data_IF_911551012492
#
_entry.id   IF_911551012492
#
_cell.length_a   1.000
_cell.length_b   1.000
_cell.length_c   1.000
_cell.angle_alpha   90.00
_cell.angle_beta   90.00
_cell.angle_gamma   90.00
#
_symmetry.space_group_name_H-M   'P 1'
#
loop_
_entity.id
_entity.type
_entity.pdbx_description
1 polymer ?
#
# COMPACT_ATOMS: atom_id res chain seq x y z
N UNK A 1 -3.61 27.82 -15.73
CA UNK A 1 -3.64 27.22 -14.15
C UNK A 1 -4.55 27.59 -13.83
N UNK A 2 -5.14 26.12 -12.96
CA UNK A 2 -6.16 26.11 -12.23
C UNK A 2 -5.86 26.65 -10.98
N UNK A 3 -6.07 27.44 -10.01
CA UNK A 3 -6.49 28.27 -8.87
C UNK A 3 -6.64 27.30 -7.65
N UNK A 4 -6.26 27.53 -6.14
CA UNK A 4 -7.57 26.62 -5.73
C UNK A 4 -9.00 27.37 -5.42
N UNK A 5 -9.09 28.56 -5.63
CA UNK A 5 -10.30 28.87 -6.42
C UNK A 5 -11.44 27.71 -7.34
N UNK A 6 -10.29 27.20 -8.21
CA UNK A 6 -11.29 26.10 -9.01
C UNK A 6 -11.12 24.86 -8.31
N UNK A 7 -11.24 24.30 -7.07
CA UNK A 7 -11.27 23.31 -6.32
C UNK A 7 -12.75 23.05 -6.56
N UNK A 8 -13.46 22.98 -7.45
CA UNK A 8 -14.98 22.25 -7.34
C UNK A 8 -14.73 21.02 -6.14
N UNK A 9 -15.86 21.35 -5.11
CA UNK A 9 -15.74 20.08 -4.24
C UNK A 9 -16.07 18.79 -5.02
N UNK A 10 -15.60 18.09 -4.49
CA UNK A 10 -15.63 16.90 -4.94
C UNK A 10 -16.74 15.96 -4.97
N UNK A 11 -17.71 15.62 -5.49
CA UNK A 11 -18.69 15.23 -5.42
C UNK A 11 -19.18 13.70 -4.97
N UNK A 12 -19.01 13.32 -4.37
CA UNK A 12 -18.94 11.10 -4.00
C UNK A 12 -20.46 10.81 -4.50
N UNK A 13 -20.23 9.25 -5.26
CA UNK A 13 -21.30 8.88 -5.01
C UNK A 13 -22.54 9.02 -3.70
N UNK A 14 -23.75 9.25 -4.09
CA UNK A 14 -24.62 9.15 -2.89
C UNK A 14 -25.19 7.53 -2.45
N UNK A 15 -24.46 6.96 -0.95
CA UNK A 15 -25.12 5.64 -1.11
C UNK A 15 -26.14 5.48 -0.76
N UNK A 16 -27.10 6.80 -0.18
CA UNK A 16 -28.44 6.59 0.33
C UNK A 16 -29.61 6.50 -0.31
N UNK A 17 -30.61 6.19 -0.23
CA UNK A 17 -32.01 5.90 -0.95
C UNK A 17 -32.47 7.78 -1.33
N UNK A 18 -32.84 8.04 -2.47
CA UNK A 18 -33.32 9.01 -3.10
C UNK A 18 -32.75 9.28 -4.30
N UNK A 19 -33.23 10.87 -5.23
CA UNK A 19 -33.15 11.30 -6.43
C UNK A 19 -31.81 11.68 -6.59
N UNK A 20 -31.17 12.17 -5.70
CA UNK A 20 -29.25 12.50 -5.78
C UNK A 20 -28.83 11.88 -5.82
N UNK A 21 -28.21 11.82 -7.40
CA UNK A 21 -27.01 10.77 -7.29
C UNK A 21 -25.45 11.06 -6.57
N UNK A 22 -25.13 12.00 -6.74
CA UNK A 22 -24.21 12.69 -5.92
C UNK A 22 -24.68 13.85 -4.73
N UNK A 23 -23.48 13.63 -4.22
CA UNK A 23 -23.15 14.46 -2.52
C UNK A 23 -22.03 14.49 -2.16
N UNK A 24 -21.45 16.06 -1.62
CA UNK A 24 -20.55 16.60 -1.01
C UNK A 24 -20.38 15.49 0.19
N UNK A 25 -18.65 14.68 0.53
CA UNK A 25 -18.66 13.81 1.49
C UNK A 25 -17.21 14.69 2.09
N UNK A 26 -17.45 14.78 3.55
CA UNK A 26 -15.98 14.92 4.21
C UNK A 26 -15.28 14.36 4.03
N UNK A 27 -13.96 15.13 4.41
CA UNK A 27 -12.50 14.18 4.69
C UNK A 27 -12.56 13.08 4.81
N UNK A 28 -13.24 13.14 6.36
CA UNK A 28 -13.60 12.53 7.13
C UNK A 28 -14.46 10.59 6.77
N UNK A 29 -15.56 11.29 6.00
CA UNK A 29 -16.41 10.23 5.40
C UNK A 29 -15.53 9.70 4.41
N UNK A 30 -15.01 10.30 3.70
CA UNK A 30 -14.08 9.79 2.40
C UNK A 30 -13.31 8.75 2.60
N UNK A 31 -12.53 8.89 3.78
CA UNK A 31 -11.74 8.10 4.63
C UNK A 31 -12.37 7.17 4.92
N UNK A 32 -13.00 6.96 5.73
CA UNK A 32 -13.97 5.79 6.69
C UNK A 32 -14.67 5.03 5.24
N UNK A 33 -14.76 5.61 3.75
CA UNK A 33 -15.30 5.12 2.73
C UNK A 33 -14.62 3.96 2.23
N UNK A 34 -12.91 4.45 2.20
CA UNK A 34 -12.38 3.47 1.14
C UNK A 34 -11.88 2.18 1.79
N UNK A 35 -12.05 1.36 1.21
CA UNK A 35 -11.82 0.00 0.74
C UNK A 35 -10.92 -0.82 0.57
N UNK A 36 -9.90 -1.43 0.97
CA UNK A 36 -8.38 -1.63 0.50
C UNK A 36 -8.96 -3.22 -0.06
N UNK A 37 -9.89 -3.43 -0.59
CA UNK A 37 -10.08 -4.64 -1.46
C UNK A 37 -8.78 -5.57 -1.87
N UNK A 38 -7.79 -5.58 -1.41
CA UNK A 38 -6.48 -6.63 -2.21
C UNK A 38 -6.73 -7.90 -2.17
N UNK A 39 -6.99 -7.86 -0.26
CA UNK A 39 -6.95 -9.49 0.35
C UNK A 39 -8.08 -9.90 0.31
N UNK A 40 -9.40 -9.59 0.00
CA UNK A 40 -11.31 -10.28 0.28
C UNK A 40 -11.53 -9.88 -1.23
N UNK A 41 -10.85 -9.36 -2.29
CA UNK A 41 -11.33 -9.55 -3.92
C UNK A 41 -11.61 -10.52 -4.24
N UNK A 42 -12.96 -11.38 -4.44
CA UNK A 42 -13.16 -12.66 -5.13
C UNK A 42 -13.18 -12.73 -6.90
N UNK A 43 -12.27 -11.22 -7.30
CA UNK A 43 -11.79 -11.45 -8.70
C UNK A 43 -10.66 -12.22 -8.87
N UNK A 44 -10.72 -12.85 -10.31
CA UNK A 44 -9.56 -13.66 -10.59
C UNK A 44 -8.62 -12.68 -10.38
N UNK A 45 -7.30 -13.48 -10.11
CA UNK A 45 -6.04 -13.09 -9.78
C UNK A 45 -5.41 -12.86 -11.59
N UNK A 46 -5.08 -11.16 -11.46
CA UNK A 46 -5.23 -11.17 -12.91
C UNK A 46 -4.04 -12.27 -13.62
N UNK A 47 -4.41 -12.33 -15.02
CA UNK A 47 -3.78 -13.59 -15.21
C UNK A 47 -2.39 -12.69 -15.47
N UNK A 48 -1.61 -14.38 -15.80
CA UNK A 48 -0.32 -14.12 -16.48
C UNK A 48 0.00 -13.27 -17.73
N UNK A 49 0.82 -12.33 -18.10
CA UNK A 49 0.99 -11.86 -18.55
C UNK A 49 1.42 -12.85 -20.20
N UNK A 50 0.78 -12.06 -21.36
CA UNK A 50 1.12 -12.92 -22.87
C UNK A 50 2.39 -13.51 -22.67
N UNK A 51 3.22 -14.51 -23.27
CA UNK A 51 4.46 -15.27 -23.82
C UNK A 51 5.29 -13.88 -24.34
N UNK A 52 6.43 -13.76 -23.81
CA UNK A 52 7.45 -12.61 -23.77
C UNK A 52 7.30 -11.37 -23.39
N UNK A 53 6.16 -10.68 -22.28
CA UNK A 53 5.81 -9.80 -22.15
C UNK A 53 5.66 -10.30 -20.30
N UNK A 54 5.81 -9.01 -19.61
CA UNK A 54 6.13 -8.60 -17.62
C UNK A 54 4.46 -8.23 -17.10
N UNK A 55 4.73 -8.31 -15.95
CA UNK A 55 3.50 -7.55 -15.21
C UNK A 55 3.68 -5.86 -15.43
N UNK A 56 4.48 -5.30 -15.12
CA UNK A 56 5.49 -4.13 -14.98
C UNK A 56 4.79 -3.26 -16.53
N UNK A 57 4.96 -4.42 -17.25
CA UNK A 57 5.13 -3.74 -18.99
C UNK A 57 3.57 -2.94 -19.41
N UNK A 58 3.16 -4.54 -19.02
CA UNK A 58 1.53 -4.77 -19.04
C UNK A 58 0.89 -3.44 -18.52
N UNK A 59 1.08 -3.58 -17.37
CA UNK A 59 0.72 -2.16 -16.68
C UNK A 59 1.06 -0.75 -17.35
N UNK A 60 2.36 -0.77 -17.60
CA UNK A 60 2.72 0.60 -18.19
C UNK A 60 2.11 1.20 -19.38
N UNK A 61 1.65 -0.28 -20.23
CA UNK A 61 0.33 0.01 -21.65
C UNK A 61 -0.37 0.60 -21.05
N UNK A 62 -1.45 -0.04 -20.10
CA UNK A 62 -2.60 0.04 -19.79
C UNK A 62 -2.52 1.51 -19.43
N UNK A 63 -1.50 2.18 -18.19
CA UNK A 63 -1.80 3.51 -17.66
C UNK A 63 -1.09 4.32 -18.77
N UNK A 64 -0.74 4.00 -19.79
CA UNK A 64 -0.08 4.78 -20.92
C UNK A 64 -1.96 5.40 -21.51
N UNK A 65 -2.56 4.37 -21.84
CA UNK A 65 -3.77 4.25 -22.45
C UNK A 65 -4.99 5.14 -21.69
N UNK A 66 -5.00 5.51 -20.05
CA UNK A 66 -5.84 5.56 -19.00
C UNK A 66 -5.03 7.46 -18.07
N UNK A 67 -3.96 7.51 -18.48
CA UNK A 67 -3.34 8.36 -17.79
C UNK A 67 -2.85 9.63 -19.03
N UNK A 68 -3.14 10.98 -18.37
CA UNK A 68 -2.71 12.04 -19.85
C UNK A 68 -1.77 12.64 -19.15
N UNK A 69 -1.46 12.98 -17.94
CA UNK A 69 -0.62 13.65 -17.02
C UNK A 69 0.78 13.94 -17.60
N UNK A 70 1.10 14.97 -17.86
CA UNK A 70 2.37 15.24 -18.68
C UNK A 70 3.46 14.46 -17.66
N UNK A 71 3.59 14.65 -16.50
CA UNK A 71 4.48 13.87 -15.80
C UNK A 71 4.92 12.06 -15.81
N UNK A 72 3.74 11.74 -15.45
CA UNK A 72 3.98 10.56 -16.21
C UNK A 72 3.85 9.62 -17.95
N UNK A 73 3.43 11.06 -18.63
CA UNK A 73 3.78 10.69 -19.98
C UNK A 73 5.64 10.95 -20.67
N UNK A 74 6.35 12.14 -19.20
CA UNK A 74 7.65 11.98 -19.36
C UNK A 74 8.72 10.43 -19.23
N UNK A 75 7.30 9.85 -17.72
CA UNK A 75 8.20 9.21 -16.93
C UNK A 75 8.23 7.89 -17.72
N UNK A 76 6.94 7.38 -18.50
CA UNK A 76 6.45 6.62 -19.45
C UNK A 76 7.90 6.47 -20.79
N UNK A 77 8.13 7.66 -21.60
CA UNK A 77 9.28 7.76 -22.69
C UNK A 77 9.96 7.11 -22.08
N UNK A 78 10.88 8.13 -20.68
CA UNK A 78 12.31 7.75 -20.54
C UNK A 78 12.04 5.92 -20.25
N UNK A 79 10.91 5.54 -19.49
CA UNK A 79 11.13 4.20 -19.44
C UNK A 79 10.94 2.87 -20.49
N UNK A 80 10.21 3.36 -21.11
CA UNK A 80 9.98 2.19 -22.08
C UNK A 80 11.05 1.07 -22.24
N UNK A 81 11.80 1.85 -23.14
CA UNK A 81 13.20 1.26 -23.56
C UNK A 81 13.55 -0.16 -22.45
N UNK A 82 13.37 0.04 -21.51
CA UNK A 82 14.02 -0.68 -20.10
C UNK A 82 13.16 -1.68 -19.63
N UNK A 83 11.58 -1.71 -20.21
CA UNK A 83 10.28 -2.57 -19.58
C UNK A 83 10.39 -3.60 -20.51
N UNK A 84 10.78 -3.75 -22.31
CA UNK A 84 9.98 -4.13 -22.80
C UNK A 84 9.50 -6.07 -22.54
N UNK A 85 10.57 -6.56 -21.91
CA UNK A 85 10.86 -8.18 -21.97
C UNK A 85 11.23 -8.13 -20.03
N UNK A 86 10.66 -9.29 -19.64
CA UNK A 86 11.01 -9.48 -18.20
C UNK A 86 12.79 -9.28 -17.97
N UNK A 87 13.66 -10.26 -18.93
CA UNK A 87 15.21 -9.96 -18.53
C UNK A 87 15.46 -8.76 -18.41
N UNK A 88 14.87 -7.94 -19.00
CA UNK A 88 15.99 -6.29 -19.43
C UNK A 88 15.10 -5.59 -17.91
N UNK A 89 14.32 -6.24 -17.63
CA UNK A 89 13.32 -5.76 -16.28
C UNK A 89 14.83 -5.90 -15.05
N UNK A 90 14.64 -7.04 -14.91
CA UNK A 90 15.52 -8.22 -14.15
C UNK A 90 17.13 -6.80 -14.40
N UNK A 91 17.66 -7.07 -15.37
CA UNK A 91 19.18 -6.41 -15.44
C UNK A 91 18.92 -4.98 -15.09
N UNK A 92 18.29 -4.18 -15.30
CA UNK A 92 17.91 -2.73 -15.14
C UNK A 92 16.77 -2.49 -13.97
N UNK A 93 16.76 -3.59 -13.08
CA UNK A 93 15.56 -2.97 -12.04
C UNK A 93 16.09 -1.91 -10.88
N UNK A 94 17.17 -1.39 -10.62
CA UNK A 94 18.17 -0.64 -10.07
C UNK A 94 17.79 0.77 -10.71
N UNK A 95 17.75 1.15 -12.04
CA UNK A 95 17.20 2.18 -12.73
C UNK A 95 15.88 1.87 -12.41
N UNK A 96 15.47 1.24 -12.86
CA UNK A 96 13.63 1.24 -13.14
C UNK A 96 12.97 1.91 -11.75
N UNK A 97 13.54 1.11 -10.66
CA UNK A 97 12.97 1.26 -9.16
C UNK A 97 13.09 2.65 -8.95
N UNK A 98 14.28 3.05 -9.33
CA UNK A 98 15.02 4.71 -8.88
C UNK A 98 14.11 5.75 -9.65
N UNK A 99 13.91 5.19 -10.89
CA UNK A 99 13.15 6.40 -11.89
C UNK A 99 11.53 6.36 -11.42
N UNK A 100 10.89 5.23 -10.96
CA UNK A 100 9.31 5.04 -10.22
C UNK A 100 9.70 6.19 -8.77
N UNK A 101 10.48 5.54 -7.95
CA UNK A 101 10.57 6.37 -6.61
C UNK A 101 10.78 7.91 -6.63
N UNK A 102 11.62 8.67 -7.55
CA UNK A 102 11.93 9.92 -7.87
C UNK A 102 10.60 10.66 -8.23
N UNK A 103 9.66 9.73 -9.02
CA UNK A 103 8.30 10.34 -9.48
C UNK A 103 7.11 10.22 -8.18
N UNK A 104 7.40 9.79 -7.17
CA UNK A 104 6.11 10.13 -6.33
C UNK A 104 6.76 11.13 -5.16
N UNK A 105 5.92 12.17 -6.11
CA UNK A 105 6.05 13.76 -5.50
C UNK A 105 4.67 14.31 -5.50
N UNK A 106 4.20 14.50 -4.26
CA UNK A 106 2.99 15.29 -3.97
C UNK A 106 2.50 16.55 -5.23
N UNK A 107 2.91 16.96 -5.71
CA UNK A 107 3.16 18.17 -7.00
C UNK A 107 2.66 17.48 -7.94
N UNK A 108 3.15 16.21 -8.69
CA UNK A 108 2.80 14.95 -9.91
C UNK A 108 1.38 14.97 -9.53
N UNK A 109 0.50 14.90 -8.06
CA UNK A 109 -0.54 14.16 -7.79
C UNK A 109 -1.77 13.44 -9.00
N UNK A 110 -1.47 13.68 -10.23
CA UNK A 110 -2.28 13.30 -11.27
C UNK A 110 -1.56 11.88 -11.42
N UNK A 111 0.00 11.76 -11.11
CA UNK A 111 0.33 10.39 -11.99
C UNK A 111 0.83 9.59 -10.94
N UNK A 112 0.55 9.79 -9.78
CA UNK A 112 0.85 8.94 -8.52
C UNK A 112 0.24 7.71 -8.86
N UNK A 113 -1.01 7.37 -8.87
CA UNK A 113 -1.93 6.25 -9.11
C UNK A 113 -0.88 5.55 -10.11
N UNK A 114 -0.87 5.89 -11.25
CA UNK A 114 0.04 4.54 -12.05
C UNK A 114 1.55 4.68 -11.47
N UNK A 115 2.08 5.68 -10.58
CA UNK A 115 3.69 5.07 -10.36
C UNK A 115 3.31 4.19 -9.67
N UNK A 116 2.49 4.37 -8.33
CA UNK A 116 2.01 3.09 -7.51
C UNK A 116 1.88 1.76 -8.28
N UNK A 117 0.77 1.94 -9.25
CA UNK A 117 0.63 0.74 -9.30
C UNK A 117 1.67 0.12 -9.95
N UNK A 118 2.94 0.87 -10.89
CA UNK A 118 3.70 0.21 -11.58
C UNK A 118 4.83 -0.29 -10.42
N UNK A 119 5.20 0.30 -9.08
CA UNK A 119 5.58 -0.51 -8.37
C UNK A 119 5.04 -1.68 -7.78
N UNK A 120 3.91 -1.42 -7.82
CA UNK A 120 3.20 -3.13 -7.51
C UNK A 120 3.37 -3.92 -7.95
N UNK A 121 3.37 -3.79 -9.72
CA UNK A 121 3.29 -4.74 -10.86
C UNK A 121 5.17 -5.11 -10.69
N UNK A 122 6.06 -4.13 -10.51
CA UNK A 122 7.52 -4.66 -10.22
C UNK A 122 7.70 -5.28 -9.21
N UNK A 123 6.73 -5.45 -8.11
CA UNK A 123 7.29 -6.41 -7.04
C UNK A 123 6.77 -7.93 -7.39
N UNK A 124 5.90 -7.86 -8.40
CA UNK A 124 5.57 -9.08 -8.92
C UNK A 124 6.26 -9.98 -9.65
N UNK A 125 6.46 -8.94 -10.75
CA UNK A 125 8.17 -9.38 -11.93
C UNK A 125 9.36 -10.20 -10.78
N UNK A 126 9.65 -9.14 -10.01
CA UNK A 126 10.39 -9.32 -9.15
C UNK A 126 10.60 -10.16 -8.14
N UNK A 127 9.67 -9.99 -7.66
CA UNK A 127 9.52 -11.43 -5.90
C UNK A 127 10.49 -11.05 -5.15
N UNK A 128 11.47 -12.33 -4.67
CA UNK A 128 12.53 -12.16 -3.51
C UNK A 128 13.52 -10.93 -4.14
N UNK A 129 13.84 -10.70 -5.92
CA UNK A 129 14.51 -9.40 -5.77
C UNK A 129 14.07 -8.04 -4.87
N UNK A 130 12.68 -7.76 -4.91
CA UNK A 130 11.76 -6.85 -4.42
C UNK A 130 12.17 -6.26 -3.05
N UNK A 131 12.69 -7.60 -2.29
CA UNK A 131 12.66 -7.40 -1.00
C UNK A 131 13.82 -6.02 -0.13
N UNK A 132 15.10 -5.85 -1.22
CA UNK A 132 16.02 -5.19 -0.93
C UNK A 132 15.41 -3.30 -1.45
N UNK A 133 14.68 -3.25 -2.10
CA UNK A 133 13.68 -1.72 -1.98
C UNK A 133 12.54 -1.47 -1.30
N UNK A 134 12.10 -2.63 -0.35
CA UNK A 134 11.63 -2.30 0.69
C UNK A 134 11.56 -1.26 1.40
N UNK A 135 13.01 -0.98 2.16
CA UNK A 135 12.87 0.32 3.04
C UNK A 135 12.92 1.63 1.98
N UNK A 136 13.21 1.44 1.01
CA UNK A 136 13.63 2.88 0.12
C UNK A 136 12.11 3.34 -0.52
N UNK A 137 10.90 2.46 -0.17
CA UNK A 137 9.80 2.33 -0.73
C UNK A 137 8.93 2.96 0.31
N UNK A 138 9.34 1.94 1.79
CA UNK A 138 8.19 2.65 2.82
C UNK A 138 9.31 3.88 3.12
N UNK A 139 10.31 4.47 3.61
CA UNK A 139 10.64 5.90 3.55
C UNK A 139 9.82 7.47 2.64
N UNK A 140 9.69 6.58 1.15
CA UNK A 140 9.14 7.30 0.06
C UNK A 140 7.60 7.34 0.43
N UNK A 141 7.19 6.27 0.56
CA UNK A 141 5.90 6.76 1.11
C UNK A 141 5.51 7.48 2.53
N UNK A 142 6.50 7.50 3.24
CA UNK A 142 6.59 8.52 4.30
C UNK A 142 6.42 9.99 4.14
N UNK A 143 7.73 10.49 3.17
CA UNK A 143 7.85 11.27 3.09
C UNK A 143 7.07 11.70 1.83
N UNK A 144 6.28 10.75 0.79
CA UNK A 144 4.37 11.31 0.15
C UNK A 144 3.78 11.82 1.48
N UNK A 145 3.21 11.35 1.95
CA UNK A 145 2.34 11.34 3.21
C UNK A 145 2.59 12.81 4.03
N UNK A 146 3.98 13.22 4.21
CA UNK A 146 4.41 14.08 4.80
C UNK A 146 4.60 15.57 3.95
N UNK A 147 4.69 15.57 2.50
CA UNK A 147 4.06 16.48 2.05
C UNK A 147 3.15 17.03 1.24
N UNK A 148 1.74 16.25 2.40
CA UNK A 148 0.49 16.23 2.42
C UNK A 148 -0.56 15.81 1.38
N UNK A 149 0.40 14.11 1.49
CA UNK A 149 -0.40 13.14 0.14
C UNK A 149 -1.48 12.69 1.26
N UNK A 150 -1.69 12.77 2.69
CA UNK A 150 -2.10 12.54 4.11
C UNK A 150 -3.11 13.21 4.48
N UNK A 151 -3.43 14.17 3.28
CA UNK A 151 -4.87 15.11 3.48
C UNK A 151 -5.75 14.72 1.70
N UNK A 152 -5.41 14.03 1.07
CA UNK A 152 -6.01 13.63 0.26
C UNK A 152 -6.42 12.06 0.45
N UNK A 153 -7.62 12.10 0.36
CA UNK A 153 -8.37 10.76 0.69
C UNK A 153 -7.74 9.59 -0.57
N UNK A 154 -8.01 10.13 -2.17
CA UNK A 154 -7.88 9.69 -3.27
C UNK A 154 -5.96 8.44 -3.22
N UNK A 155 -5.39 9.98 -2.70
CA UNK A 155 -4.04 9.36 -3.00
C UNK A 155 -3.80 8.35 -1.55
N UNK A 156 -4.53 8.91 -0.48
CA UNK A 156 -3.91 7.54 0.54
C UNK A 156 -4.25 6.59 -0.26
N UNK A 157 -5.91 6.59 -0.47
CA UNK A 157 -6.33 4.50 -0.97
C UNK A 157 -5.50 4.61 -2.15
N UNK A 158 -4.95 4.73 -3.19
CA UNK A 158 -3.81 4.47 -3.95
C UNK A 158 -2.47 3.86 -3.24
N UNK A 159 -2.21 5.06 -1.94
CA UNK A 159 -0.83 4.24 -1.66
C UNK A 159 -0.82 3.27 -0.99
N UNK A 160 -2.03 2.79 -0.26
CA UNK A 160 -2.12 1.88 0.56
C UNK A 160 -2.50 0.29 0.32
N UNK A 161 -3.48 0.54 -1.33
CA UNK A 161 -3.69 -0.21 -2.27
C UNK A 161 -2.49 -0.82 -2.88
N UNK A 162 -1.60 0.43 -3.25
CA UNK A 162 -0.14 -0.17 -4.07
C UNK A 162 0.65 -0.85 -2.90
N UNK A 163 0.47 -0.40 -1.42
CA UNK A 163 1.20 -1.20 -0.91
C UNK A 163 0.90 -2.57 -0.09
N UNK A 164 -0.35 -2.65 -0.05
CA UNK A 164 -1.47 -3.86 -0.09
C UNK A 164 -1.35 -5.07 -1.01
N UNK A 165 -1.01 -4.88 -2.31
CA UNK A 165 -0.71 -5.21 -3.38
C UNK A 165 0.92 -5.69 -3.55
N UNK A 166 1.90 -5.13 -2.58
CA UNK A 166 3.06 -5.72 -2.39
C UNK A 166 3.33 -6.81 -1.66
N UNK A 167 2.70 -6.00 -0.18
CA UNK A 167 2.30 -7.21 1.20
C UNK A 167 1.99 -8.86 0.33
N UNK A 168 0.55 -8.89 -1.05
CA UNK A 168 0.28 -9.65 -1.29
C UNK A 168 1.27 -10.73 -2.24
N UNK A 169 1.65 -9.59 -2.87
CA UNK A 169 2.68 -10.66 -4.11
C UNK A 169 4.06 -11.08 -3.43
N UNK A 170 4.54 -10.52 -2.83
CA UNK A 170 5.31 -10.99 -1.66
C UNK A 170 5.53 -11.61 -0.54
N UNK A 171 4.03 -11.88 0.36
CA UNK A 171 3.67 -12.75 1.10
C UNK A 171 4.81 -14.06 1.56
N UNK A 172 4.76 -14.99 0.79
CA UNK A 172 5.40 -15.82 0.98
C UNK A 172 6.76 -16.16 1.18
N UNK A 173 7.51 -14.86 1.01
CA UNK A 173 9.10 -14.62 1.42
C UNK A 173 8.97 -13.61 2.53
N UNK A 174 7.74 -12.58 2.55
CA UNK A 174 7.51 -11.45 4.09
C UNK A 174 7.28 -12.29 4.97
N UNK A 175 6.97 -13.16 5.33
CA UNK A 175 6.15 -14.26 6.91
C UNK A 175 7.54 -14.93 7.16
N UNK A 176 8.56 -15.01 6.14
CA UNK A 176 9.83 -15.80 6.42
C UNK A 176 10.60 -14.80 7.06
N UNK A 177 10.31 -13.32 7.58
CA UNK A 177 11.08 -12.46 8.34
C UNK A 177 10.46 -11.61 8.71
N UNK A 178 9.14 -11.58 9.63
CA UNK A 178 8.45 -10.40 9.74
C UNK A 178 9.17 -9.67 10.46
N UNK A 179 9.69 -9.72 11.16
CA UNK A 179 10.39 -8.35 12.18
C UNK A 179 11.49 -7.78 11.25
N UNK A 180 11.97 -8.17 10.13
CA UNK A 180 12.38 -6.82 9.14
C UNK A 180 11.48 -6.25 9.02
N UNK A 181 9.83 -6.63 8.47
CA UNK A 181 9.37 -6.23 8.05
C UNK A 181 8.55 -4.74 8.98
N UNK A 182 8.11 -5.54 10.23
CA UNK A 182 8.04 -4.97 10.96
C UNK A 182 8.99 -3.53 11.55
N UNK A 183 10.36 -3.90 10.98
CA UNK A 183 11.32 -2.54 11.43
C UNK A 183 11.32 -1.70 10.09
N UNK A 184 10.97 -2.04 8.86
CA UNK A 184 10.72 -1.34 7.88
C UNK A 184 9.67 -0.43 8.02
N UNK A 185 8.36 -1.05 8.04
CA UNK A 185 6.99 -0.39 8.45
C UNK A 185 6.71 0.62 9.53
N UNK A 186 7.88 0.41 10.45
CA UNK A 186 7.93 1.46 11.60
C UNK A 186 7.06 3.21 11.50
N UNK A 187 7.91 3.41 10.46
CA UNK A 187 7.39 4.77 10.63
C UNK A 187 6.08 5.23 10.03
N UNK A 188 5.71 4.37 9.29
CA UNK A 188 4.25 4.23 8.64
C UNK A 188 3.27 3.74 9.55
N UNK A 189 3.02 2.67 10.49
CA UNK A 189 2.80 2.13 11.45
C UNK A 189 2.74 3.17 12.75
N UNK A 190 3.39 3.92 13.15
CA UNK A 190 3.48 5.08 14.61
C UNK A 190 3.13 6.73 13.16
N UNK A 191 2.65 6.32 12.58
CA UNK A 191 2.56 7.95 11.83
C UNK A 191 1.32 8.50 12.49
N UNK A 192 1.80 9.82 12.11
CA UNK A 192 0.76 10.68 13.08
C UNK A 192 -0.67 10.80 12.87
N UNK A 193 -0.98 10.59 11.92
CA UNK A 193 -2.75 9.86 11.36
C UNK A 193 -3.36 8.72 11.89
N UNK A 194 -4.11 8.92 12.55
CA UNK A 194 -5.06 7.30 12.72
C UNK A 194 -5.46 6.46 11.89
N UNK A 195 -6.44 7.12 10.82
CA UNK A 195 -6.79 6.44 9.37
C UNK A 195 -5.29 6.14 8.77
N UNK A 196 -3.93 6.50 9.12
CA UNK A 196 -2.64 6.01 8.41
C UNK A 196 -2.38 4.52 8.81
N UNK A 197 -2.41 4.60 10.04
CA UNK A 197 -2.03 3.62 11.58
C UNK A 197 -3.33 2.42 11.00
N UNK A 198 -4.26 2.99 10.76
CA UNK A 198 -5.45 1.75 10.44
C UNK A 198 -4.87 0.94 9.14
N UNK A 199 -4.71 1.64 7.98
CA UNK A 199 -4.59 1.10 6.86
C UNK A 199 -3.30 0.23 6.66
N UNK A 200 -2.43 0.63 7.57
CA UNK A 200 -1.11 0.01 8.03
C UNK A 200 -1.35 -1.13 8.62
N UNK A 201 -2.19 -1.14 9.60
CA UNK A 201 -2.72 -1.77 10.45
C UNK A 201 -3.12 -3.23 9.91
N UNK A 202 -3.72 -2.80 8.75
CA UNK A 202 -4.77 -3.91 8.23
C UNK A 202 -3.99 -4.73 6.95
N UNK A 203 -2.59 -3.86 6.28
CA UNK A 203 -2.12 -4.27 5.58
C UNK A 203 -0.94 -5.34 6.19
N UNK A 204 -0.20 -4.91 7.18
CA UNK A 204 0.69 -5.65 8.11
C UNK A 204 -0.37 -6.99 8.51
N UNK A 205 -1.16 -6.79 9.24
CA UNK A 205 -2.12 -8.17 9.64
C UNK A 205 -2.42 -9.26 8.96
N UNK A 206 -2.18 -8.55 7.68
CA UNK A 206 -2.08 -9.64 6.63
C UNK A 206 -1.58 -10.65 6.59
N UNK A 207 0.38 -10.41 6.64
CA UNK A 207 1.35 -10.90 7.21
C UNK A 207 1.27 -11.74 8.04
N UNK A 208 1.08 -10.94 9.28
CA UNK A 208 0.97 -11.86 10.59
C UNK A 208 0.05 -12.51 10.83
N UNK A 209 -1.07 -12.47 10.04
CA UNK A 209 -2.34 -13.55 10.18
C UNK A 209 -2.07 -15.07 8.92
N UNK A 210 -0.75 -15.23 8.19
CA UNK A 210 -0.31 -15.90 7.37
C UNK A 210 0.55 -16.76 7.77
N UNK A 211 1.19 -15.93 8.95
CA UNK A 211 3.04 -16.27 9.19
C UNK A 211 2.92 -17.33 10.21
N UNK A 212 3.43 -18.45 10.33
CA UNK A 212 3.71 -19.47 11.36
C UNK A 212 3.99 -19.48 12.83
N UNK A 213 3.20 -19.52 13.60
CA UNK A 213 2.62 -19.15 14.78
C UNK A 213 3.66 -18.95 15.57
N UNK A 214 5.43 -19.40 15.14
CA UNK A 214 6.48 -19.17 15.90
C UNK A 214 7.21 -17.82 14.93
N UNK A 215 7.15 -17.81 14.48
CA UNK A 215 6.99 -15.97 13.52
C UNK A 215 5.99 -14.62 13.63
N UNK A 216 4.51 -14.98 14.12
CA UNK A 216 3.45 -14.22 14.56
C UNK A 216 4.28 -14.11 16.34
N UNK A 217 4.01 -14.95 16.71
CA UNK A 217 4.77 -14.81 18.41
C UNK A 217 5.82 -14.05 18.16
N UNK A 218 7.09 -14.14 17.41
CA UNK A 218 7.81 -13.43 17.82
C UNK A 218 7.75 -12.06 17.03
N UNK A 219 6.82 -11.99 16.37
CA UNK A 219 6.39 -9.90 15.65
C UNK A 219 5.61 -9.79 16.82
N UNK A 220 4.72 -10.62 17.15
CA UNK A 220 3.98 -10.17 18.48
C UNK A 220 5.25 -9.23 20.05
N UNK A 221 5.90 -10.56 19.74
CA UNK A 221 6.65 -9.69 21.00
C UNK A 221 7.63 -8.33 20.56
N UNK A 222 7.72 -8.18 19.23
CA UNK A 222 8.25 -7.11 18.96
C UNK A 222 7.82 -5.96 18.56
N UNK A 223 6.79 -5.59 18.30
CA UNK A 223 5.55 -4.98 18.49
C UNK A 223 5.63 -4.37 20.12
N UNK A 224 5.15 -5.37 20.82
CA UNK A 224 5.34 -4.82 22.71
C UNK A 224 6.42 -4.25 22.84
N UNK A 225 7.40 -4.74 22.47
CA UNK A 225 8.28 -4.43 22.93
C UNK A 225 8.75 -2.60 22.44
N UNK A 226 8.33 -2.71 21.15
CA UNK A 226 8.64 -0.77 20.68
C UNK A 226 7.58 -0.20 21.27
N UNK A 227 6.53 -0.60 22.14
CA UNK A 227 5.46 0.63 22.84
C UNK A 227 6.22 0.31 24.03
N UNK A 228 6.69 -0.45 24.77
CA UNK A 228 7.22 -0.86 25.88
C UNK A 228 8.78 0.21 26.22
N UNK A 229 9.24 0.50 24.96
CA UNK A 229 10.91 0.97 25.18
C UNK A 229 10.48 2.42 24.72
N UNK A 230 9.40 2.57 23.71
CA UNK A 230 9.08 4.45 23.48
C UNK A 230 7.32 4.61 23.63
N UNK A 231 7.17 5.06 24.80
CA UNK A 231 5.84 5.23 24.79
C UNK A 231 5.12 6.34 24.00
N UNK A 232 4.38 6.69 23.44
CA UNK A 232 3.87 7.63 22.41
C UNK A 232 2.42 7.32 22.47
N UNK A 233 1.02 8.39 22.09
CA UNK A 233 0.01 7.89 21.77
C UNK A 233 -0.21 7.41 20.10
N UNK A 234 0.52 7.68 19.31
CA UNK A 234 0.56 7.17 18.19
C UNK A 234 0.40 5.56 18.34
N UNK A 235 1.97 5.73 19.00
CA UNK A 235 2.37 3.84 19.04
C UNK A 235 1.64 3.15 20.11
N UNK A 236 0.86 3.25 20.73
CA UNK A 236 0.07 2.64 21.45
C UNK A 236 -1.58 2.28 20.61
N UNK A 237 -1.79 3.43 20.15
CA UNK A 237 -2.46 3.29 19.12
C UNK A 237 -2.58 2.73 17.66
N UNK A 238 -1.18 2.59 17.16
CA UNK A 238 -1.08 1.84 15.94
C UNK A 238 -0.81 0.04 16.56
N UNK A 239 -0.21 0.03 17.58
CA UNK A 239 -0.17 -1.27 18.26
C UNK A 239 -1.52 -1.85 18.31
N UNK A 240 -2.40 -1.23 19.26
CA UNK A 240 -3.43 -1.60 18.92
C UNK A 240 -4.60 -1.75 18.26
N UNK A 241 -4.19 -1.27 16.78
CA UNK A 241 -5.10 -1.05 15.47
C UNK A 241 -4.78 -2.61 14.96
N UNK A 242 -3.42 -2.66 15.29
CA UNK A 242 -2.53 -3.51 14.09
C UNK A 242 -3.02 -5.22 15.21
N UNK A 243 -2.97 -5.15 16.43
CA UNK A 243 -3.64 -6.13 17.28
C UNK A 243 -4.57 -6.49 16.57
N UNK A 244 -5.82 -5.51 16.48
CA UNK A 244 -7.10 -5.68 16.75
C UNK A 244 -7.01 -6.17 15.16
N UNK A 245 -6.55 -5.86 13.90
CA UNK A 245 -6.74 -6.81 12.93
C UNK A 245 -6.53 -7.84 12.62
N UNK A 246 -5.36 -8.26 13.60
CA UNK A 246 -4.59 -9.95 13.46
C UNK A 246 -5.78 -10.37 13.98
N UNK A 247 -6.50 -9.77 15.27
CA UNK A 247 -7.47 -10.64 15.90
C UNK A 247 -9.02 -10.97 14.89
N UNK A 248 -9.01 -9.85 14.59
CA UNK A 248 -10.28 -10.25 13.52
C UNK A 248 -10.41 -10.69 12.37
N UNK A 249 -11.12 -11.71 12.31
CA UNK A 249 -11.41 -12.52 10.72
C UNK A 249 -12.60 -11.93 9.96
N UNK A 250 -12.47 -12.24 8.97
CA UNK A 250 -13.49 -12.01 8.45
C UNK A 250 -15.29 -12.01 8.77
N UNK A 251 -15.98 -10.97 8.37
CA UNK A 251 -17.56 -10.72 8.58
C UNK A 251 -17.58 -11.08 10.45
N UNK A 252 -17.05 -9.93 11.13
CA UNK A 252 -17.22 -9.93 12.40
C UNK A 252 -16.95 -11.16 13.10
N UNK A 253 -16.27 -11.85 12.56
CA UNK A 253 -16.00 -13.15 13.44
C UNK A 253 -14.57 -12.64 13.95
N UNK A 254 -13.56 -13.92 14.84
CA UNK A 254 -12.67 -14.05 15.44
C UNK A 254 -11.53 -14.78 14.34
N UNK A 255 -10.82 -14.45 13.79
CA UNK A 255 -9.61 -15.17 13.15
C UNK A 255 -9.32 -16.56 13.71
N UNK A 256 -8.72 -17.23 13.33
CA UNK A 256 -8.21 -18.69 13.69
C UNK A 256 -6.94 -18.22 14.68
N UNK A 257 -5.99 -17.32 14.13
CA UNK A 257 -4.46 -16.73 14.89
C UNK A 257 -5.08 -16.19 15.98
N UNK A 258 -6.41 -15.53 16.47
CA UNK A 258 -6.82 -14.95 17.66
C UNK A 258 -6.15 -16.09 18.99
N UNK A 259 -6.50 -16.78 18.95
CA UNK A 259 -6.63 -17.72 20.41
C UNK A 259 -5.10 -17.84 20.87
N UNK A 260 -3.98 -18.07 19.02
CA UNK A 260 -2.61 -17.86 19.12
C UNK A 260 -1.83 -16.42 19.51
N UNK A 261 -2.79 -15.17 19.40
CA UNK A 261 -2.42 -14.09 19.63
C UNK A 261 -2.52 -13.71 21.13
N UNK A 262 -3.87 -14.48 21.67
CA UNK A 262 -3.95 -14.11 23.25
C UNK A 262 -2.62 -15.13 24.03
N UNK A 263 -2.39 -16.36 23.28
CA UNK A 263 -1.44 -17.00 24.33
C UNK A 263 -0.39 -16.13 24.50
N UNK A 264 0.33 -15.33 23.53
CA UNK A 264 1.66 -14.37 23.59
C UNK A 264 1.29 -13.19 24.04
N UNK A 265 0.21 -12.77 24.74
CA UNK A 265 -0.07 -11.76 24.97
C UNK A 265 0.06 -11.80 27.11
N UNK A 266 -0.86 -13.05 27.13
CA UNK A 266 -0.30 -13.37 28.45
C UNK A 266 0.61 -13.99 29.04
#
# INVERSE_FOLDING_TARGET
MATAEHAAAVKSLNKSPGRRRFVFKSFSQQIDDIEINVFRSLDKVKAEPSEGSSFLRDCLIQWRELNTAEDFISFYEEIMPFVQTLPSIILHKELIFSKLISRLRFEARLSLEPILRLIAALSRDLLKDFLLFLPRIADSLVSLLESGADREPDIVEQIFTSWSFIMMYLQKYLIQDIISVLKITVKLRYYSKDYIQEFMAEATSFLLRNAPFKKLKAGIQKIMLEVVKKQSPARKSGVSALLYYVMRGTSSGVHSSCRASFEVID
#
